data_IF_762816953365
#
_entry.id   IF_762816953365
#
_cell.length_a   1.000
_cell.length_b   1.000
_cell.length_c   1.000
_cell.angle_alpha   90.00
_cell.angle_beta   90.00
_cell.angle_gamma   90.00
#
_symmetry.space_group_name_H-M   'P 1'
#
loop_
_entity.id
_entity.type
_entity.pdbx_description
1 polymer ?
#
# COMPACT_ATOMS: atom_id res chain seq x y z
N UNK A 1 22.96 72.41 64.93
CA UNK A 1 23.72 72.16 63.93
C UNK A 1 24.08 70.58 63.64
N UNK A 2 23.75 70.46 62.47
CA UNK A 2 23.52 69.10 61.74
C UNK A 2 24.95 68.55 61.10
N UNK A 3 25.02 67.21 61.48
CA UNK A 3 26.03 66.27 60.57
C UNK A 3 25.49 65.68 59.64
N UNK A 4 26.01 65.40 58.54
CA UNK A 4 25.86 65.23 57.29
C UNK A 4 25.98 63.27 57.36
N UNK A 5 25.41 63.15 56.75
CA UNK A 5 25.16 61.41 56.43
C UNK A 5 26.03 61.03 55.08
N UNK A 6 26.53 59.99 55.12
CA UNK A 6 26.91 59.43 53.76
C UNK A 6 26.09 58.38 53.09
N UNK A 7 25.93 58.49 51.61
CA UNK A 7 25.49 57.71 50.93
C UNK A 7 26.33 56.85 50.91
N UNK A 8 25.52 55.68 50.68
CA UNK A 8 26.21 53.97 50.56
C UNK A 8 25.93 53.82 49.03
N UNK A 9 26.29 54.31 48.03
CA UNK A 9 25.97 53.08 46.99
C UNK A 9 26.32 51.71 47.10
N UNK A 10 25.02 50.93 46.81
CA UNK A 10 25.07 49.38 46.62
C UNK A 10 24.65 49.28 45.54
N UNK A 11 26.28 48.53 44.41
CA UNK A 11 26.11 48.41 42.97
C UNK A 11 25.31 46.87 43.37
N UNK A 12 24.00 46.23 43.31
CA UNK A 12 23.12 44.99 42.96
C UNK A 12 23.79 44.48 41.58
N UNK A 13 24.58 43.09 41.68
CA UNK A 13 25.17 42.44 40.99
C UNK A 13 23.71 41.56 40.72
N UNK A 14 23.15 41.56 39.49
CA UNK A 14 22.42 40.39 38.95
C UNK A 14 23.09 39.67 38.49
N UNK A 15 22.63 38.74 39.44
CA UNK A 15 23.35 36.86 38.93
C UNK A 15 22.48 36.41 38.04
N UNK A 16 22.27 36.61 36.78
CA UNK A 16 21.77 35.53 35.60
C UNK A 16 22.14 34.46 35.87
N UNK A 17 20.92 33.42 36.73
CA UNK A 17 21.37 32.01 36.42
C UNK A 17 20.31 31.07 35.29
N UNK A 18 21.42 31.28 34.45
CA UNK A 18 20.81 30.15 33.34
C UNK A 18 20.59 29.11 34.03
N UNK A 19 19.46 28.56 34.38
CA UNK A 19 18.89 27.15 34.41
C UNK A 19 18.89 26.79 33.30
N UNK A 20 19.79 25.88 33.12
CA UNK A 20 19.88 24.73 32.25
C UNK A 20 19.10 23.59 32.90
N UNK A 21 17.76 23.39 31.73
CA UNK A 21 16.92 22.15 31.95
C UNK A 21 17.73 20.92 31.30
N UNK A 22 18.31 19.96 32.13
CA UNK A 22 19.09 19.11 31.33
C UNK A 22 17.52 18.27 31.41
N UNK A 23 17.45 18.04 30.17
CA UNK A 23 15.97 17.29 29.84
C UNK A 23 16.43 15.77 30.77
N UNK A 24 16.21 15.23 31.58
CA UNK A 24 16.29 14.64 32.38
C UNK A 24 15.98 12.89 31.27
N UNK A 25 16.73 12.71 29.99
CA UNK A 25 16.39 11.86 29.29
C UNK A 25 15.94 10.28 29.86
N UNK A 26 14.70 10.26 30.05
CA UNK A 26 13.64 8.73 31.01
C UNK A 26 15.05 7.84 30.69
N UNK A 27 15.20 6.80 31.06
CA UNK A 27 16.28 5.85 31.27
C UNK A 27 15.26 4.75 29.95
N UNK A 28 16.18 4.54 28.84
CA UNK A 28 15.43 3.79 28.31
C UNK A 28 14.42 2.57 28.82
N UNK A 29 13.72 2.32 28.81
CA UNK A 29 13.19 1.18 29.86
C UNK A 29 13.49 -0.17 29.29
N UNK A 30 14.23 -0.86 30.65
CA UNK A 30 14.92 -2.33 29.94
C UNK A 30 14.45 -3.01 28.65
N UNK A 31 14.89 -3.57 27.52
CA UNK A 31 14.19 -4.34 26.81
C UNK A 31 13.25 -5.39 27.29
N UNK A 32 12.28 -4.67 26.84
CA UNK A 32 11.12 -6.32 27.65
C UNK A 32 11.20 -7.61 27.24
N UNK A 33 11.83 -8.29 28.30
CA UNK A 33 12.00 -9.72 28.67
C UNK A 33 11.02 -10.41 27.18
N UNK A 34 11.78 -11.05 26.69
CA UNK A 34 10.83 -11.96 25.48
C UNK A 34 9.94 -13.00 26.61
N UNK A 35 8.61 -12.76 26.41
CA UNK A 35 7.26 -13.69 27.13
C UNK A 35 6.10 -14.09 26.00
N UNK A 36 6.37 -15.62 26.40
CA UNK A 36 5.50 -16.40 24.91
C UNK A 36 4.86 -16.90 26.03
N UNK A 37 3.37 -17.05 25.40
CA UNK A 37 2.59 -18.10 25.73
C UNK A 37 0.91 -18.44 25.04
N UNK A 38 0.66 -19.24 24.90
CA UNK A 38 -0.68 -20.20 24.27
C UNK A 38 -1.80 -20.11 25.45
N UNK A 39 -2.80 -19.25 25.94
CA UNK A 39 -3.68 -19.84 26.71
C UNK A 39 -4.87 -20.86 26.38
N UNK A 40 -5.69 -21.21 27.11
CA UNK A 40 -6.89 -22.00 27.10
C UNK A 40 -7.89 -22.08 25.74
N UNK A 41 -7.56 -20.66 24.95
CA UNK A 41 -8.52 -21.09 24.03
C UNK A 41 -7.38 -20.91 23.00
N UNK A 42 -6.33 -21.15 22.94
CA UNK A 42 -5.48 -21.04 21.74
C UNK A 42 -4.76 -19.56 21.12
N UNK A 43 -5.31 -18.74 22.07
CA UNK A 43 -4.48 -17.14 21.66
C UNK A 43 -2.86 -17.25 22.49
N UNK A 44 -2.20 -16.83 21.61
CA UNK A 44 -1.00 -16.42 21.85
C UNK A 44 -0.75 -14.69 22.13
N UNK A 45 0.00 -14.96 23.19
CA UNK A 45 0.53 -13.85 23.77
C UNK A 45 2.17 -14.15 23.81
N UNK A 46 2.43 -12.68 22.92
CA UNK A 46 3.34 -12.62 22.43
C UNK A 46 4.09 -11.70 23.07
N UNK A 47 5.29 -11.80 23.39
CA UNK A 47 6.41 -10.42 24.00
C UNK A 47 7.47 -10.65 23.53
N UNK A 48 8.13 -9.90 21.98
CA UNK A 48 9.00 -10.54 21.74
C UNK A 48 9.95 -8.78 21.16
N UNK A 49 11.46 -8.79 20.96
CA UNK A 49 12.28 -8.04 20.86
C UNK A 49 12.75 -8.20 19.21
N UNK A 50 12.65 -7.87 18.29
CA UNK A 50 12.38 -8.23 17.19
C UNK A 50 13.62 -7.28 16.58
N UNK A 51 15.34 -7.39 16.30
CA UNK A 51 16.28 -6.76 15.79
C UNK A 51 15.79 -6.54 13.96
N UNK A 52 16.21 -5.20 13.53
CA UNK A 52 17.10 -4.69 12.32
C UNK A 52 17.30 -5.87 11.62
N UNK A 53 17.19 -6.58 10.72
CA UNK A 53 17.50 -7.79 10.10
C UNK A 53 18.73 -7.59 9.36
N UNK A 54 19.85 -8.51 9.71
CA UNK A 54 20.96 -7.72 8.36
C UNK A 54 20.60 -8.73 7.32
N UNK A 55 19.95 -9.65 6.43
CA UNK A 55 19.64 -10.20 5.13
C UNK A 55 18.86 -9.12 4.38
N UNK A 56 18.55 -8.00 4.80
CA UNK A 56 18.04 -6.51 3.83
C UNK A 56 18.98 -5.26 3.40
N UNK A 57 18.83 -4.91 2.19
CA UNK A 57 19.96 -3.96 2.00
C UNK A 57 20.13 -2.80 2.98
N UNK A 58 21.26 -1.93 3.26
CA UNK A 58 21.65 -1.18 4.42
C UNK A 58 20.36 0.34 3.98
N UNK A 59 20.24 0.17 3.07
CA UNK A 59 19.14 1.42 2.95
C UNK A 59 17.75 0.74 3.39
N UNK A 60 17.63 -0.65 3.41
CA UNK A 60 16.27 -1.52 3.81
C UNK A 60 16.13 -1.46 5.64
N UNK A 61 17.07 -1.92 6.12
CA UNK A 61 17.84 -1.85 7.48
C UNK A 61 17.24 0.16 7.96
N UNK A 62 17.74 1.23 7.54
CA UNK A 62 17.60 2.59 7.91
C UNK A 62 16.21 2.98 7.71
N UNK A 63 15.17 2.54 6.51
CA UNK A 63 14.21 2.64 6.97
C UNK A 63 13.04 1.83 7.83
N UNK A 64 13.76 0.88 8.53
CA UNK A 64 13.16 0.12 9.57
C UNK A 64 12.99 0.28 10.89
N UNK A 65 14.75 1.10 10.93
CA UNK A 65 15.36 2.06 12.06
C UNK A 65 14.38 3.20 12.00
N UNK A 66 13.87 3.14 11.41
CA UNK A 66 13.40 5.03 11.75
C UNK A 66 12.48 4.77 12.88
N UNK A 67 12.99 5.69 14.02
CA UNK A 67 12.06 5.59 14.98
C UNK A 67 10.51 6.17 14.81
N UNK A 68 10.02 5.31 15.33
CA UNK A 68 7.88 5.54 15.27
C UNK A 68 7.50 6.20 16.81
N UNK A 69 7.67 7.53 16.84
CA UNK A 69 7.49 8.82 18.08
C UNK A 69 6.19 8.98 17.97
N UNK A 70 5.42 8.43 19.12
CA UNK A 70 4.57 8.82 19.46
C UNK A 70 3.03 8.23 19.30
N UNK A 71 1.95 8.73 19.51
CA UNK A 71 0.59 7.73 19.29
C UNK A 71 0.26 8.90 18.04
N UNK A 72 -0.38 8.29 17.52
CA UNK A 72 -0.88 8.54 16.17
C UNK A 72 -2.16 9.74 16.29
N UNK A 73 -1.59 11.19 15.82
CA UNK A 73 -2.77 12.04 16.34
C UNK A 73 -3.97 11.92 15.61
N UNK A 74 -5.44 12.04 16.39
CA UNK A 74 -6.23 12.18 15.54
C UNK A 74 -6.16 13.16 14.05
N UNK A 75 -6.21 12.39 12.96
CA UNK A 75 -6.43 12.75 11.65
C UNK A 75 -7.74 13.23 10.91
N UNK A 76 -8.54 14.26 10.29
CA UNK A 76 -9.29 14.12 9.39
C UNK A 76 -9.37 13.49 8.28
N UNK A 77 -10.50 13.12 7.11
CA UNK A 77 -10.10 12.28 6.33
C UNK A 77 -8.98 13.47 4.81
N UNK A 78 -10.19 14.58 5.31
CA UNK A 78 -9.21 16.10 4.59
C UNK A 78 -7.86 15.72 4.91
N UNK A 79 -7.28 15.62 6.06
CA UNK A 79 -5.81 16.12 6.13
C UNK A 79 -4.71 14.67 5.72
N UNK A 80 -5.41 13.83 5.75
CA UNK A 80 -5.04 12.45 5.39
C UNK A 80 -4.90 12.34 4.15
N UNK A 81 -5.83 12.51 3.05
CA UNK A 81 -5.55 13.15 1.54
C UNK A 81 -4.78 13.63 1.16
N UNK A 82 -4.54 14.97 1.94
CA UNK A 82 -4.09 15.97 1.72
C UNK A 82 -2.48 15.55 1.74
N UNK A 83 -1.98 14.86 3.15
CA UNK A 83 -0.61 14.39 3.01
C UNK A 83 -0.47 13.16 2.32
N UNK A 84 -1.23 12.59 2.00
CA UNK A 84 -1.12 11.51 1.06
C UNK A 84 -0.88 12.07 -0.57
N UNK A 85 -1.58 12.82 -0.85
CA UNK A 85 -1.36 13.24 -1.59
C UNK A 85 0.27 14.48 -2.06
N UNK A 86 0.90 14.98 -1.09
CA UNK A 86 2.02 15.54 -0.84
C UNK A 86 3.06 14.43 -1.00
N UNK A 87 2.84 13.26 -0.38
CA UNK A 87 3.84 11.98 -0.24
C UNK A 87 3.40 11.84 -1.67
N UNK A 88 3.08 11.02 -2.40
CA UNK A 88 2.85 10.33 -3.64
C UNK A 88 3.61 11.53 -4.42
N UNK A 89 3.44 12.74 -4.75
CA UNK A 89 4.07 13.67 -5.21
C UNK A 89 5.19 13.73 -5.65
N UNK A 90 5.75 13.42 -3.88
CA UNK A 90 6.99 13.73 -4.16
C UNK A 90 7.60 12.11 -4.38
N UNK A 91 7.25 11.10 -4.27
CA UNK A 91 7.59 9.93 -4.03
C UNK A 91 7.49 9.66 -6.05
N UNK A 92 6.79 9.82 -6.99
CA UNK A 92 6.10 9.77 -7.96
C UNK A 92 7.33 10.81 -9.00
N UNK A 93 7.56 11.96 -7.93
CA UNK A 93 8.90 12.52 -8.69
C UNK A 93 10.30 12.09 -8.79
N UNK A 94 10.49 11.46 -7.57
CA UNK A 94 11.89 10.86 -7.56
C UNK A 94 11.90 9.86 -8.29
N UNK A 95 10.85 8.81 -8.17
CA UNK A 95 10.48 7.56 -9.18
C UNK A 95 10.53 8.22 -10.74
N UNK A 96 9.83 9.16 -11.24
CA UNK A 96 10.08 9.54 -12.66
C UNK A 96 11.59 10.06 -13.12
N UNK A 97 12.49 10.02 -12.02
CA UNK A 97 13.99 10.77 -12.33
C UNK A 97 14.64 9.43 -12.34
N UNK A 98 14.21 8.08 -11.54
CA UNK A 98 15.20 6.67 -12.11
C UNK A 98 14.19 6.33 -13.25
N UNK A 99 12.80 6.57 -14.21
CA UNK A 99 12.12 5.84 -14.88
C UNK A 99 11.19 6.98 -15.51
N UNK A 100 12.10 7.50 -16.21
CA UNK A 100 11.22 8.56 -17.25
C UNK A 100 10.11 8.15 -18.25
N UNK A 101 9.36 9.14 -17.98
CA UNK A 101 7.81 8.47 -18.73
C UNK A 101 7.17 9.72 -18.60
N UNK A 102 6.38 9.77 -19.71
CA UNK A 102 5.55 11.11 -19.98
C UNK A 102 3.84 10.69 -19.18
N UNK A 103 3.14 11.47 -18.27
CA UNK A 103 2.03 11.96 -17.81
C UNK A 103 1.00 12.55 -17.99
N UNK A 104 -0.15 12.24 -18.40
CA UNK A 104 -1.37 12.97 -18.54
C UNK A 104 -2.22 12.58 -17.80
N UNK A 105 -3.56 13.86 -17.38
CA UNK A 105 -4.52 13.23 -17.03
C UNK A 105 -5.94 13.55 -17.68
N UNK A 106 -6.35 12.21 -17.88
CA UNK A 106 -7.57 12.07 -19.18
C UNK A 106 -9.21 11.50 -18.54
N UNK A 107 -9.65 11.01 -18.78
CA UNK A 107 -11.05 10.48 -18.85
C UNK A 107 -11.19 9.25 -19.67
N UNK A 108 -11.31 8.12 -19.18
CA UNK A 108 -12.09 6.47 -19.98
C UNK A 108 -13.37 6.28 -19.36
N UNK A 109 -14.54 6.04 -20.44
CA UNK A 109 -15.77 5.99 -20.44
C UNK A 109 -16.15 7.24 -18.70
N UNK A 110 -15.73 8.42 -19.01
CA UNK A 110 -16.02 9.44 -18.00
C UNK A 110 -15.58 9.16 -16.73
N UNK A 111 -14.85 8.19 -16.32
CA UNK A 111 -13.87 7.91 -15.10
C UNK A 111 -12.75 8.88 -15.21
N UNK A 112 -12.37 9.76 -13.99
CA UNK A 112 -10.72 10.09 -14.64
C UNK A 112 -9.66 8.52 -14.21
N UNK A 113 -8.38 9.44 -15.37
CA UNK A 113 -7.57 8.24 -14.89
C UNK A 113 -6.39 9.03 -15.37
N UNK A 114 -5.21 8.32 -14.74
CA UNK A 114 -3.69 9.70 -15.36
C UNK A 114 -3.12 7.82 -16.25
N UNK A 115 -2.86 8.41 -17.31
CA UNK A 115 -2.01 7.23 -18.42
C UNK A 115 -0.96 8.02 -18.34
N UNK A 116 0.11 6.80 -18.27
CA UNK A 116 1.35 6.82 -17.99
C UNK A 116 1.90 6.33 -19.30
N UNK A 117 2.86 7.04 -20.10
CA UNK A 117 3.70 6.44 -20.98
C UNK A 117 4.94 6.59 -21.23
N UNK A 118 5.86 5.32 -21.05
CA UNK A 118 7.04 5.22 -21.75
C UNK A 118 7.49 5.76 -22.48
N UNK A 119 8.68 6.70 -22.50
CA UNK A 119 9.63 7.36 -23.66
C UNK A 119 9.51 6.70 -24.92
N UNK A 120 9.46 5.50 -25.20
CA UNK A 120 9.45 4.51 -26.39
C UNK A 120 8.59 3.54 -26.02
N UNK A 121 7.68 3.13 -26.95
CA UNK A 121 6.56 2.24 -26.98
C UNK A 121 7.59 1.20 -28.15
N UNK A 122 7.85 -0.06 -28.10
CA UNK A 122 8.66 -0.95 -29.34
C UNK A 122 7.16 -1.29 -29.88
N UNK A 123 7.49 -1.76 -31.14
CA UNK A 123 6.20 -2.02 -31.97
C UNK A 123 5.23 -3.12 -31.89
N UNK A 124 6.08 -4.63 -31.29
CA UNK A 124 5.47 -5.31 -30.32
C UNK A 124 4.84 -5.09 -29.22
N UNK A 125 4.28 -3.84 -29.01
CA UNK A 125 4.01 -3.64 -27.56
C UNK A 125 3.02 -2.60 -27.56
N UNK A 126 2.79 -2.29 -28.68
CA UNK A 126 2.05 -0.91 -29.14
C UNK A 126 0.40 -1.30 -28.48
N UNK A 127 0.01 -2.74 -29.41
CA UNK A 127 -1.36 -3.35 -28.91
C UNK A 127 -1.33 -3.89 -26.80
N UNK A 128 -0.44 -3.37 -26.41
CA UNK A 128 -1.00 -3.70 -24.69
C UNK A 128 -0.88 -2.45 -24.44
N UNK A 129 -1.76 -2.79 -22.66
CA UNK A 129 -2.12 -1.79 -21.84
C UNK A 129 -2.46 -2.18 -20.17
N UNK A 130 -1.79 -1.71 -19.28
CA UNK A 130 -1.84 -2.26 -18.36
C UNK A 130 -3.25 -1.20 -17.57
N UNK A 131 -3.68 -1.64 -16.54
CA UNK A 131 -4.59 -1.38 -15.51
C UNK A 131 -4.27 -1.10 -14.05
N UNK A 132 -4.11 -0.25 -14.04
CA UNK A 132 -3.81 0.16 -12.19
C UNK A 132 -4.66 0.66 -11.81
N UNK A 133 -4.89 0.07 -10.24
CA UNK A 133 -6.44 0.57 -9.19
C UNK A 133 -4.95 0.54 -8.34
N UNK A 134 -4.87 1.92 -7.57
CA UNK A 134 -4.15 2.20 -6.61
C UNK A 134 -4.32 2.27 -5.36
N UNK A 135 -3.66 1.91 -4.66
CA UNK A 135 -3.80 1.67 -3.05
C UNK A 135 -4.17 2.93 -2.55
N UNK A 136 -4.22 2.80 -0.84
CA UNK A 136 -4.75 4.24 -0.29
C UNK A 136 -6.13 3.75 0.94
N UNK A 137 -6.02 2.47 0.99
CA UNK A 137 -7.11 2.06 1.71
C UNK A 137 -8.87 2.49 1.40
N UNK A 138 -9.20 2.45 -0.17
CA UNK A 138 -10.28 2.98 -0.71
C UNK A 138 -10.43 4.55 -0.39
N UNK A 139 -9.71 5.36 0.35
CA UNK A 139 -10.22 6.31 0.96
C UNK A 139 -9.32 7.42 0.79
N UNK A 140 -7.62 7.68 -0.01
CA UNK A 140 -7.11 8.31 -0.64
C UNK A 140 -6.10 7.80 -1.68
N UNK A 141 -5.82 8.39 -2.80
CA UNK A 141 -4.66 7.71 -3.85
C UNK A 141 -3.28 7.88 -3.36
N UNK A 142 -2.76 6.01 -2.87
CA UNK A 142 -1.56 6.53 -2.53
C UNK A 142 -0.67 6.02 -3.85
N UNK A 143 -1.27 5.78 -5.05
CA UNK A 143 0.21 4.76 -5.95
C UNK A 143 -0.25 4.90 -7.42
N UNK A 144 -1.62 5.98 -7.75
CA UNK A 144 -1.31 6.19 -9.25
C UNK A 144 -0.01 6.86 -9.76
N UNK A 145 0.73 6.95 -8.94
CA UNK A 145 1.98 7.62 -9.69
C UNK A 145 3.35 6.16 -8.69
N UNK A 146 3.46 6.08 -8.11
CA UNK A 146 4.24 5.56 -7.32
C UNK A 146 4.24 3.98 -7.93
N UNK A 147 2.98 3.08 -8.22
CA UNK A 147 2.63 2.24 -8.46
C UNK A 147 3.06 2.01 -10.11
N UNK A 148 2.65 3.09 -10.86
CA UNK A 148 2.95 2.94 -12.32
C UNK A 148 3.85 3.45 -13.22
N UNK A 149 4.61 4.39 -12.51
CA UNK A 149 5.78 5.03 -13.17
C UNK A 149 6.79 3.86 -13.55
N UNK A 150 7.22 3.03 -12.67
CA UNK A 150 8.19 1.94 -12.86
C UNK A 150 8.01 0.90 -13.86
N UNK A 151 6.80 0.52 -13.60
CA UNK A 151 6.02 -0.35 -14.25
C UNK A 151 5.82 0.14 -15.81
N UNK A 152 5.58 0.71 -16.00
CA UNK A 152 5.35 1.66 -17.28
C UNK A 152 7.05 1.80 -18.24
N UNK A 153 7.32 2.58 -17.02
CA UNK A 153 8.51 1.93 -17.56
C UNK A 153 9.68 0.77 -18.20
N UNK A 154 9.63 0.29 -17.27
CA UNK A 154 10.35 -1.17 -17.01
C UNK A 154 9.80 -2.27 -18.12
N UNK A 155 8.27 -2.12 -18.34
CA UNK A 155 7.61 -3.02 -19.50
C UNK A 155 7.09 -2.12 -21.16
N UNK A 156 7.73 -1.15 -20.97
CA UNK A 156 7.91 -0.53 -22.28
C UNK A 156 5.86 -0.11 -22.97
N UNK A 157 5.22 -0.50 -21.85
CA UNK A 157 3.64 -0.26 -21.79
C UNK A 157 2.87 0.89 -21.31
N UNK A 158 2.00 1.21 -21.96
CA UNK A 158 1.31 2.27 -21.76
C UNK A 158 0.24 1.87 -20.10
N UNK A 159 0.34 2.37 -18.94
CA UNK A 159 -0.26 1.94 -17.80
C UNK A 159 -1.28 3.55 -17.78
N UNK A 160 -2.70 2.92 -17.70
CA UNK A 160 -3.82 3.35 -17.18
C UNK A 160 -4.26 3.18 -15.69
N UNK A 161 -3.49 4.04 -15.16
CA UNK A 161 -4.38 3.86 -13.39
C UNK A 161 -5.11 4.76 -13.51
N UNK A 162 -6.33 4.40 -12.98
CA UNK A 162 -7.88 4.58 -12.57
C UNK A 162 -8.03 5.14 -10.85
N UNK A 163 -8.64 6.65 -11.33
CA UNK A 163 -8.38 7.41 -10.37
C UNK A 163 -9.89 7.22 -9.85
N UNK A 164 -10.66 6.03 -9.18
CA UNK A 164 -11.91 5.48 -9.02
C UNK A 164 -12.20 6.27 -7.78
N UNK A 165 -13.37 6.71 -7.85
CA UNK A 165 -14.19 7.26 -6.60
C UNK A 165 -14.07 6.49 -5.20
N UNK A 166 -13.96 7.65 -4.36
CA UNK A 166 -13.23 7.07 -3.02
C UNK A 166 -14.69 7.00 -2.15
N UNK A 167 -14.24 6.48 -1.15
CA UNK A 167 -14.95 5.48 0.23
C UNK A 167 -14.68 6.76 1.33
N UNK A 168 -15.36 7.63 2.37
CA UNK A 168 -16.42 7.17 2.06
C UNK A 168 -17.97 7.53 1.19
N UNK A 169 -17.47 8.79 0.82
CA UNK A 169 -18.21 9.43 -0.04
C UNK A 169 -18.90 8.46 -1.27
N UNK A 170 -18.37 7.54 -1.90
CA UNK A 170 -18.87 6.25 -2.66
C UNK A 170 -18.24 5.31 -2.01
N UNK A 171 -18.95 3.94 -1.14
CA UNK A 171 -18.63 3.20 -0.68
C UNK A 171 -19.11 2.25 -1.67
N UNK A 172 -18.19 0.95 -1.74
CA UNK A 172 -18.26 -0.47 -2.71
C UNK A 172 -19.81 -0.49 -2.95
N UNK A 173 -20.04 -0.63 -4.47
CA UNK A 173 -19.47 -0.72 -5.46
C UNK A 173 -18.43 0.00 -6.35
N UNK A 174 -18.62 0.97 -5.77
CA UNK A 174 -18.49 2.17 -7.20
C UNK A 174 -17.36 2.68 -7.37
N UNK A 175 -16.45 2.05 -7.00
CA UNK A 175 -14.82 1.59 -7.66
C UNK A 175 -14.64 0.06 -8.53
N UNK A 176 -15.00 -0.80 -7.93
CA UNK A 176 -15.46 -2.00 -9.37
C UNK A 176 -15.84 -1.15 -10.26
N UNK A 177 -17.42 -0.81 -9.65
CA UNK A 177 -17.95 -0.22 -11.21
C UNK A 177 -17.36 0.22 -12.01
N UNK A 178 -16.60 1.43 -11.31
CA UNK A 178 -15.64 2.44 -12.34
C UNK A 178 -14.44 1.91 -12.73
N UNK A 179 -13.81 1.24 -12.32
CA UNK A 179 -12.65 0.02 -13.06
C UNK A 179 -12.96 -1.16 -14.10
N UNK A 180 -14.07 -1.71 -13.65
CA UNK A 180 -15.45 -2.30 -15.21
C UNK A 180 -15.65 -1.19 -16.17
N UNK A 181 -15.92 -0.22 -15.81
CA UNK A 181 -16.12 1.12 -17.07
C UNK A 181 -15.02 1.28 -17.38
N UNK A 182 -13.58 1.15 -16.88
CA UNK A 182 -12.80 1.34 -17.80
C UNK A 182 -12.02 0.53 -18.69
N UNK A 183 -12.09 -0.50 -18.16
CA UNK A 183 -11.69 -1.79 -18.40
C UNK A 183 -12.52 -2.18 -20.00
N UNK A 184 -13.83 -2.08 -19.95
CA UNK A 184 -14.83 -2.11 -21.19
C UNK A 184 -14.70 -1.52 -22.22
N UNK A 185 -14.26 -0.36 -21.77
CA UNK A 185 -14.06 1.15 -22.77
C UNK A 185 -12.56 0.43 -23.99
N UNK A 186 -11.62 -0.07 -23.04
CA UNK A 186 -10.17 -0.43 -23.13
C UNK A 186 -10.56 -1.41 -24.31
N UNK A 187 -11.62 -2.67 -23.84
CA UNK A 187 -11.50 -3.77 -24.25
C UNK A 187 -12.27 -3.12 -26.08
N UNK A 188 -12.58 -2.44 -26.14
CA UNK A 188 -12.50 -1.54 -27.89
C UNK A 188 -11.79 -1.68 -28.46
N UNK A 189 -10.82 -1.32 -28.38
CA UNK A 189 -9.16 -0.71 -28.49
C UNK A 189 -7.98 -2.26 -28.54
N UNK A 190 -7.86 -3.32 -27.64
CA UNK A 190 -7.50 -4.09 -26.78
C UNK A 190 -7.97 -5.26 -26.53
N UNK A 191 -7.56 -6.14 -27.23
CA UNK A 191 -7.88 -7.40 -27.09
C UNK A 191 -7.44 -7.82 -25.66
N UNK A 192 -8.19 -8.56 -25.26
CA UNK A 192 -7.73 -9.20 -23.59
C UNK A 192 -6.80 -10.06 -22.59
N UNK A 193 -6.14 -10.79 -24.20
CA UNK A 193 -4.97 -10.99 -24.22
C UNK A 193 -3.96 -10.22 -23.81
N UNK A 194 -4.18 -8.51 -24.12
CA UNK A 194 -3.26 -7.70 -24.59
C UNK A 194 -3.76 -6.64 -22.96
N UNK A 195 -4.17 -7.16 -21.82
CA UNK A 195 -4.87 -6.00 -21.12
C UNK A 195 -4.23 -6.82 -19.61
N UNK A 196 -3.78 -6.07 -18.84
CA UNK A 196 -3.32 -6.57 -17.42
C UNK A 196 -4.25 -6.03 -16.28
N UNK A 197 -4.50 -6.31 -15.50
CA UNK A 197 -4.91 -5.55 -14.23
C UNK A 197 -4.44 -5.85 -13.10
N UNK A 198 -3.71 -4.80 -12.19
CA UNK A 198 -2.52 -4.83 -11.10
C UNK A 198 -3.12 -3.47 -10.30
N UNK A 199 -3.19 -4.06 -8.73
CA UNK A 199 -2.80 -2.90 -7.72
C UNK A 199 -1.99 -3.36 -6.60
N UNK A 200 -1.93 -2.27 -5.57
CA UNK A 200 -1.69 -2.97 -4.22
C UNK A 200 -2.10 -2.16 -3.40
N UNK A 201 -2.30 -3.06 -2.03
CA UNK A 201 -2.86 -2.85 -0.73
C UNK A 201 -4.79 -2.92 -1.31
N UNK A 202 -5.31 -1.77 -1.11
CA UNK A 202 -7.09 -1.47 -1.68
C UNK A 202 -6.71 -1.61 -3.01
N UNK A 203 -5.85 -1.54 -3.60
CA UNK A 203 -6.16 -1.67 -5.11
C UNK A 203 -5.89 -2.96 -4.89
N UNK A 204 -5.04 -3.75 -4.52
CA UNK A 204 -5.00 -5.39 -4.67
C UNK A 204 -6.18 -6.02 -4.20
N UNK A 205 -6.87 -5.54 -3.49
CA UNK A 205 -8.46 -6.19 -3.08
C UNK A 205 -9.10 -5.48 -3.94
N UNK A 206 -8.90 -4.67 -5.17
CA UNK A 206 -9.71 -4.16 -5.77
C UNK A 206 -9.61 -4.89 -7.28
N UNK A 207 -8.12 -5.33 -7.42
CA UNK A 207 -7.96 -5.86 -8.46
C UNK A 207 -8.92 -7.60 -8.71
N UNK A 208 -8.97 -8.21 -7.22
CA UNK A 208 -9.26 -9.58 -7.47
C UNK A 208 -11.03 -9.08 -6.99
N UNK A 209 -11.39 -8.09 -6.77
CA UNK A 209 -13.04 -7.76 -6.95
C UNK A 209 -13.52 -7.69 -8.21
N UNK A 210 -12.51 -6.72 -8.79
CA UNK A 210 -13.03 -6.44 -10.06
C UNK A 210 -13.31 -7.66 -11.63
N UNK A 211 -12.00 -8.33 -11.17
CA UNK A 211 -11.53 -9.93 -11.42
C UNK A 211 -12.71 -10.75 -11.60
N UNK A 212 -13.36 -11.14 -10.19
CA UNK A 212 -14.60 -11.73 -9.81
C UNK A 212 -16.13 -11.06 -10.62
N UNK A 213 -15.83 -9.79 -10.41
CA UNK A 213 -16.86 -9.17 -11.16
C UNK A 213 -17.45 -9.25 -12.23
N UNK A 214 -15.73 -9.03 -13.26
CA UNK A 214 -15.77 -9.66 -15.01
C UNK A 214 -15.98 -10.76 -15.34
N UNK A 215 -16.04 -11.82 -14.40
CA UNK A 215 -16.45 -13.43 -14.40
C UNK A 215 -17.62 -13.67 -14.10
N UNK A 216 -18.24 -12.95 -13.62
CA UNK A 216 -19.74 -12.94 -13.10
C UNK A 216 -20.66 -12.16 -14.21
N UNK A 217 -20.03 -11.36 -14.66
CA UNK A 217 -20.60 -11.11 -16.06
C UNK A 217 -20.26 -11.46 -17.05
N UNK A 218 -19.67 -12.24 -17.38
CA UNK A 218 -19.27 -13.07 -18.40
C UNK A 218 -18.69 -12.20 -19.50
N UNK A 219 -17.88 -11.70 -18.23
CA UNK A 219 -16.86 -10.48 -19.65
C UNK A 219 -15.24 -11.10 -19.93
N UNK A 220 -14.89 -11.17 -21.16
CA UNK A 220 -13.25 -11.68 -21.16
C UNK A 220 -12.55 -10.91 -19.77
N UNK A 221 -12.10 -12.23 -19.34
CA UNK A 221 -10.88 -11.80 -18.36
C UNK A 221 -9.64 -10.98 -18.89
N UNK A 222 -8.65 -9.83 -18.10
CA UNK A 222 -7.37 -9.49 -18.13
C UNK A 222 -6.20 -10.77 -18.77
N UNK A 223 -5.38 -10.43 -19.53
CA UNK A 223 -4.36 -11.56 -19.85
C UNK A 223 -3.58 -12.08 -18.43
N UNK A 224 -3.20 -10.74 -17.38
CA UNK A 224 -2.72 -11.32 -16.29
C UNK A 224 -3.48 -10.14 -15.34
N UNK A 225 -3.11 -10.86 -13.74
CA UNK A 225 -3.26 -9.95 -12.01
C UNK A 225 -2.04 -9.90 -11.64
N UNK A 226 -2.13 -8.90 -11.10
CA UNK A 226 -1.16 -8.62 -9.99
C UNK A 226 -1.85 -8.19 -8.67
N UNK A 227 -1.46 -9.13 -7.86
CA UNK A 227 -2.42 -8.81 -6.39
C UNK A 227 -1.29 -8.57 -5.52
N UNK A 228 -1.43 -7.15 -5.17
CA UNK A 228 0.52 -6.45 -4.03
C UNK A 228 -0.30 -6.54 -3.08
N UNK A 229 0.28 -6.95 -1.81
CA UNK A 229 -0.21 -6.81 -0.75
C UNK A 229 -1.77 -6.76 -0.76
N UNK A 230 -2.55 -8.06 -0.68
CA UNK A 230 -3.81 -7.65 -0.80
C UNK A 230 -4.99 -8.50 0.17
N UNK A 231 -5.94 -8.58 -0.03
CA UNK A 231 -6.69 -9.84 0.71
C UNK A 231 -7.80 -10.07 0.10
N UNK A 232 -8.32 -11.17 -0.18
CA UNK A 232 -9.65 -12.42 -0.41
C UNK A 232 -10.76 -11.71 0.20
N UNK A 233 -10.59 -11.76 1.99
CA UNK A 233 -11.77 -11.54 2.75
C UNK A 233 -11.83 -10.50 3.97
N UNK A 234 -12.72 -9.61 3.57
CA UNK A 234 -12.97 -8.47 4.85
C UNK A 234 -13.61 -8.73 5.72
N UNK A 235 -14.14 -9.78 6.08
CA UNK A 235 -15.00 -10.09 6.93
C UNK A 235 -14.15 -10.46 8.23
N UNK A 236 -12.78 -10.83 8.29
CA UNK A 236 -11.70 -10.94 9.25
C UNK A 236 -10.61 -10.90 8.99
N UNK A 237 -9.54 -10.49 10.03
CA UNK A 237 -8.47 -10.17 10.14
C UNK A 237 -7.66 -11.22 10.28
N UNK A 238 -6.16 -11.29 9.58
CA UNK A 238 -5.44 -12.44 9.51
C UNK A 238 -4.27 -11.66 10.77
N UNK A 239 -3.23 -12.93 11.23
CA UNK A 239 -2.51 -12.94 11.95
C UNK A 239 -0.98 -11.85 11.99
N UNK A 240 -1.14 -11.60 10.34
CA UNK A 240 0.02 -10.38 10.06
C UNK A 240 -0.73 -8.96 10.10
N UNK A 241 -1.94 -8.65 10.61
CA UNK A 241 -2.69 -7.76 10.96
C UNK A 241 -2.73 -7.18 12.34
N UNK A 242 -2.27 -8.00 13.25
CA UNK A 242 -2.46 -8.10 14.41
C UNK A 242 -1.04 -7.81 14.80
N UNK A 243 -0.46 -8.47 14.07
CA UNK A 243 1.40 -8.43 14.85
C UNK A 243 2.35 -7.33 13.91
N UNK A 244 1.73 -7.06 12.60
CA UNK A 244 2.54 -5.93 11.98
C UNK A 244 1.88 -4.36 11.83
N UNK A 245 0.66 -4.51 12.04
CA UNK A 245 -0.07 -3.03 11.40
C UNK A 245 0.54 -1.98 13.07
N UNK A 246 1.57 -2.00 12.39
CA UNK A 246 2.77 -0.79 13.62
C UNK A 246 2.98 0.54 13.04
N UNK A 247 2.62 0.35 11.62
CA UNK A 247 3.44 1.36 10.70
C UNK A 247 2.34 1.63 9.45
N UNK A 248 1.56 2.72 9.26
CA UNK A 248 0.95 3.43 7.68
C UNK A 248 1.90 4.29 7.46
N UNK A 249 1.46 4.90 6.05
CA UNK A 249 1.99 6.25 5.55
C UNK A 249 1.73 7.49 7.01
N UNK A 250 0.75 7.71 7.16
CA UNK A 250 0.67 8.63 8.08
C UNK A 250 0.72 8.17 9.77
N UNK A 251 1.33 7.49 9.54
CA UNK A 251 2.28 6.67 11.17
C UNK A 251 1.83 5.53 11.69
N UNK A 252 1.66 5.18 13.04
CA UNK A 252 0.85 4.02 13.73
C UNK A 252 0.09 3.76 13.45
N UNK A 253 -0.43 2.00 12.82
CA UNK A 253 -1.78 2.07 12.79
C UNK A 253 -1.73 1.02 14.28
N UNK A 254 -3.53 1.08 14.30
CA UNK A 254 -4.06 0.40 15.48
C UNK A 254 -4.29 -0.89 14.84
N UNK A 255 -3.82 -2.19 15.80
CA UNK A 255 -4.37 -3.08 15.54
C UNK A 255 -5.78 -3.51 15.03
N UNK A 256 -5.93 -4.12 13.63
CA UNK A 256 -7.56 -4.24 14.05
C UNK A 256 -8.10 -5.28 15.08
N UNK A 257 -9.49 -5.27 15.08
CA UNK A 257 -10.14 -6.05 15.90
C UNK A 257 -9.92 -7.62 15.41
N UNK A 258 -10.95 -8.86 15.67
CA UNK A 258 -11.35 -9.58 14.57
C UNK A 258 -11.78 -9.34 13.57
N UNK A 259 -12.18 -8.09 12.88
CA UNK A 259 -12.78 -8.03 11.56
C UNK A 259 -11.77 -6.71 10.96
N UNK A 260 -11.71 -6.61 10.00
CA UNK A 260 -10.52 -5.24 9.27
C UNK A 260 -11.92 -3.73 9.11
N UNK A 261 -12.89 -4.26 10.02
CA UNK A 261 -13.46 -2.72 10.13
C UNK A 261 -13.22 -1.46 9.36
N UNK A 262 -13.49 -2.02 7.99
CA UNK A 262 -13.79 -1.20 6.61
C UNK A 262 -15.24 -0.57 6.31
N UNK A 263 -15.56 -0.69 7.52
CA UNK A 263 -17.17 0.17 7.39
C UNK A 263 -17.84 0.78 6.40
N UNK A 264 -16.53 1.96 6.43
CA UNK A 264 -16.85 2.96 5.55
C UNK A 264 -16.81 2.97 4.18
N UNK A 265 -16.09 1.78 3.74
CA UNK A 265 -15.82 1.18 2.54
C UNK A 265 -17.03 0.36 1.98
N UNK A 266 -16.84 -1.12 3.22
CA UNK A 266 -17.92 -1.56 2.94
C UNK A 266 -19.50 -1.20 2.41
N UNK A 267 -19.97 -0.06 3.38
CA UNK A 267 -21.15 -0.17 3.47
C UNK A 267 -22.16 -1.03 4.35
N UNK A 268 -23.52 -1.68 3.93
CA UNK A 268 -24.46 -2.37 4.27
C UNK A 268 -24.06 -3.66 3.77
N UNK A 269 -22.80 -3.97 2.37
CA UNK A 269 -22.47 -5.14 1.86
C UNK A 269 -22.25 -6.22 2.95
N UNK A 270 -22.79 -7.41 2.54
CA UNK A 270 -22.60 -8.62 3.48
C UNK A 270 -21.16 -8.93 3.05
N UNK A 271 -20.48 -8.54 4.40
CA UNK A 271 -18.46 -8.94 4.25
C UNK A 271 -18.35 -10.31 3.51
N UNK A 272 -19.52 -10.89 3.43
CA UNK A 272 -18.96 -12.51 2.48
C UNK A 272 -19.88 -12.39 0.67
N UNK A 273 -19.94 -11.48 0.49
CA UNK A 273 -20.03 -11.46 -1.03
C UNK A 273 -19.22 -11.39 -1.67
N UNK A 274 -19.49 -12.43 -2.91
CA UNK A 274 -18.24 -12.69 -3.66
C UNK A 274 -17.55 -11.64 -4.65
N UNK A 275 -17.83 -10.36 -4.58
CA UNK A 275 -17.57 -9.32 -5.76
C UNK A 275 -16.98 -9.00 -4.31
N UNK A 276 -16.97 -8.65 -2.94
CA UNK A 276 -16.42 -7.59 -2.08
C UNK A 276 -15.35 -8.54 -1.41
N UNK A 277 -15.57 -9.95 -1.31
CA UNK A 277 -14.71 -10.99 -0.87
C UNK A 277 -14.48 -11.82 -1.38
N UNK A 278 -13.54 -12.17 -2.63
CA UNK A 278 -13.16 -12.47 -3.55
C UNK A 278 -12.92 -13.94 -2.82
N UNK A 279 -12.47 -14.13 -1.71
CA UNK A 279 -12.13 -15.40 -1.47
C UNK A 279 -14.04 -15.90 -0.94
N UNK A 280 -14.32 -15.99 -1.24
CA UNK A 280 -16.11 -16.50 -1.21
C UNK A 280 -16.29 -16.36 -2.76
N UNK A 281 -15.83 -16.11 -3.15
CA UNK A 281 -16.04 -16.60 -4.92
C UNK A 281 -15.66 -18.04 -5.70
N UNK A 282 -16.11 -18.29 -6.87
CA UNK A 282 -15.67 -18.78 -7.34
C UNK A 282 -14.87 -18.57 -8.29
N UNK A 283 -13.26 -19.06 -7.86
CA UNK A 283 -12.06 -18.71 -8.76
C UNK A 283 -11.63 -19.33 -9.63
N UNK A 284 -11.79 -20.54 -10.20
CA UNK A 284 -11.77 -21.96 -11.14
C UNK A 284 -11.27 -20.59 -12.32
N UNK A 285 -10.12 -20.85 -12.77
CA UNK A 285 -10.17 -20.27 -14.29
C UNK A 285 -9.87 -18.87 -14.03
N UNK A 286 -9.59 -18.38 -13.06
CA UNK A 286 -8.77 -16.91 -12.77
C UNK A 286 -7.47 -16.58 -13.99
N UNK A 287 -6.87 -15.36 -14.08
CA UNK A 287 -5.54 -15.60 -15.06
C UNK A 287 -4.87 -15.77 -14.33
N UNK A 288 -3.68 -15.95 -14.69
CA UNK A 288 -2.26 -15.93 -14.51
C UNK A 288 -1.71 -14.44 -13.21
N UNK A 289 -1.95 -14.73 -12.01
CA UNK A 289 -1.84 -14.07 -11.15
C UNK A 289 -0.51 -13.72 -10.04
N UNK A 290 -0.12 -12.58 -9.99
CA UNK A 290 1.08 -12.37 -9.33
C UNK A 290 1.03 -11.76 -8.00
N UNK A 291 1.71 -12.41 -6.82
CA UNK A 291 1.19 -12.03 -5.55
C UNK A 291 2.72 -11.79 -4.95
N UNK A 292 2.71 -10.32 -4.74
CA UNK A 292 3.76 -10.05 -3.65
C UNK A 292 3.75 -9.73 -2.56
N UNK A 293 4.16 -9.94 -1.54
CA UNK A 293 4.07 -9.55 -0.22
C UNK A 293 5.24 -9.55 0.80
N UNK A 294 5.43 -9.26 1.67
CA UNK A 294 6.86 -9.28 2.90
C UNK A 294 6.31 -9.88 4.27
N UNK A 295 7.45 -10.28 5.08
CA UNK A 295 7.22 -10.93 6.26
C UNK A 295 6.93 -9.73 7.60
N UNK A 296 6.94 -8.85 7.02
CA UNK A 296 6.57 -7.38 8.02
C UNK A 296 5.55 -7.10 7.72
N UNK A 297 4.69 -7.50 6.33
CA UNK A 297 3.75 -6.98 5.81
C UNK A 297 2.01 -7.16 6.64
N UNK A 298 1.15 -6.11 6.89
CA UNK A 298 -0.06 -6.53 8.02
C UNK A 298 -0.67 -7.21 7.21
N UNK A 299 -0.58 -7.33 5.52
CA UNK A 299 -1.39 -8.05 4.70
C UNK A 299 -1.02 -9.49 4.14
N UNK A 300 0.08 -9.74 4.65
CA UNK A 300 0.68 -11.15 4.45
C UNK A 300 -0.45 -12.51 4.42
N UNK A 301 -0.84 -12.34 6.17
CA UNK A 301 -1.94 -13.20 5.73
C UNK A 301 -2.67 -13.21 4.80
N UNK A 302 -3.52 -12.48 4.92
CA UNK A 302 -4.10 -12.02 3.46
C UNK A 302 -3.83 -12.73 1.58
N UNK A 303 -2.96 -12.08 1.64
CA UNK A 303 -1.96 -11.85 0.30
C UNK A 303 -1.88 -14.20 0.69
N UNK A 304 -1.38 -14.22 1.40
CA UNK A 304 -1.31 -16.08 1.42
C UNK A 304 -2.76 -16.45 0.90
N UNK A 305 -3.30 -15.88 2.06
CA UNK A 305 -4.95 -17.03 1.95
C UNK A 305 -5.69 -16.76 0.54
N UNK A 306 -5.76 -15.53 0.20
CA UNK A 306 -5.71 -15.45 -1.12
C UNK A 306 -5.49 -16.75 -2.49
N UNK A 307 -3.42 -16.25 -1.96
CA UNK A 307 -2.90 -16.92 -2.85
C UNK A 307 -3.07 -18.51 -2.95
N UNK A 308 -3.67 -19.61 -2.19
CA UNK A 308 -3.83 -20.63 -1.55
C UNK A 308 -5.47 -20.99 -1.99
N UNK A 309 -6.06 -19.94 -2.19
CA UNK A 309 -7.53 -20.11 -2.83
C UNK A 309 -7.53 -20.41 -4.27
N UNK A 310 -6.45 -19.16 -5.01
CA UNK A 310 -6.00 -19.43 -6.32
C UNK A 310 -5.59 -20.91 -6.68
N UNK A 311 -4.73 -21.46 -6.09
CA UNK A 311 -4.29 -22.93 -6.20
C UNK A 311 -5.26 -24.00 -6.11
N UNK A 312 -6.10 -23.61 -4.89
CA UNK A 312 -7.37 -24.55 -4.22
C UNK A 312 -8.24 -24.97 -6.09
N UNK A 313 -8.35 -23.77 -6.31
CA UNK A 313 -9.13 -23.54 -7.82
C UNK A 313 -8.86 -24.29 -9.25
N UNK A 314 -7.23 -24.70 -8.87
CA UNK A 314 -6.28 -25.21 -10.08
C UNK A 314 -5.85 -24.15 -11.08
N UNK A 315 -5.94 -23.17 -9.99
CA UNK A 315 -5.20 -22.11 -11.29
C UNK A 315 -3.44 -22.51 -10.64
N UNK A 316 -2.74 -21.40 -11.24
CA UNK A 316 -1.35 -21.21 -11.11
C UNK A 316 -0.98 -20.04 -10.74
N UNK A 317 -1.25 -19.39 -9.63
CA UNK A 317 -0.57 -18.23 -8.64
C UNK A 317 1.03 -18.43 -8.36
N UNK A 318 1.39 -16.96 -8.95
CA UNK A 318 2.91 -17.03 -8.47
C UNK A 318 3.13 -16.19 -7.52
N UNK A 319 3.56 -16.69 -6.32
CA UNK A 319 4.04 -16.07 -5.23
C UNK A 319 5.61 -15.39 -4.68
N UNK A 320 5.59 -14.29 -4.37
CA UNK A 320 6.56 -13.83 -3.92
C UNK A 320 6.94 -13.03 -2.46
N UNK A 321 7.57 -13.32 -1.59
CA UNK A 321 7.94 -13.02 -0.38
C UNK A 321 8.98 -12.27 0.16
N UNK A 322 9.11 -10.88 0.07
CA UNK A 322 10.45 -10.42 0.86
C UNK A 322 10.74 -10.57 1.93
N UNK A 323 11.64 -10.04 2.39
CA UNK A 323 12.03 -10.59 4.23
C UNK A 323 11.90 -9.34 4.95
N UNK A 324 11.30 -8.87 5.86
CA UNK A 324 11.15 -7.73 6.60
C UNK A 324 10.71 -6.33 6.21
N UNK A 325 9.94 -6.49 5.20
CA UNK A 325 9.81 -4.98 4.55
C UNK A 325 8.66 -4.52 5.23
N UNK A 326 7.90 -3.45 5.15
CA UNK A 326 6.90 -2.74 5.76
C UNK A 326 6.29 -2.81 4.70
N UNK A 327 4.69 -2.65 4.36
CA UNK A 327 3.59 -2.78 3.37
C UNK A 327 3.89 -1.85 2.16
N UNK A 328 3.74 -2.37 1.31
CA UNK A 328 3.94 -1.56 0.02
C UNK A 328 5.38 -0.86 -0.19
N UNK A 329 6.61 -1.23 0.39
CA UNK A 329 7.74 -0.97 0.23
C UNK A 329 8.07 -0.78 -1.07
N UNK A 330 7.64 -1.51 -2.33
CA UNK A 330 8.03 -0.71 -3.91
C UNK A 330 7.65 0.58 -3.95
N UNK A 331 6.65 1.05 -3.02
CA UNK A 331 6.77 2.04 -3.28
C UNK A 331 7.82 3.54 -2.99
N UNK A 332 8.75 2.65 -2.27
CA UNK A 332 9.64 4.12 -2.37
C UNK A 332 10.89 3.55 -3.19
N UNK A 333 10.81 4.08 -4.07
CA UNK A 333 12.09 3.98 -5.21
C UNK A 333 13.57 4.15 -4.94
N UNK A 334 13.49 4.58 -3.85
CA UNK A 334 15.20 4.74 -2.77
C UNK A 334 15.54 2.91 -2.57
N UNK A 335 14.62 2.15 -2.59
CA UNK A 335 15.22 0.99 -1.82
C UNK A 335 15.77 0.09 -2.70
N UNK A 336 17.05 -0.72 -2.64
CA UNK A 336 17.09 -1.98 -3.72
C UNK A 336 16.37 -2.78 -3.71
N UNK A 337 15.38 -3.40 -3.27
CA UNK A 337 14.27 -4.59 -2.97
C UNK A 337 13.13 -3.73 -3.64
N UNK A 338 12.68 -2.68 -3.63
CA UNK A 338 12.01 -1.81 -4.52
C UNK A 338 11.99 -2.46 -5.86
N UNK A 339 13.18 -1.80 -6.02
CA UNK A 339 13.88 -1.69 -8.27
C UNK A 339 12.98 -3.43 -8.45
N UNK A 340 13.96 -4.21 -7.32
CA UNK A 340 13.90 -6.10 -7.58
C UNK A 340 12.57 -6.48 -7.60
N UNK A 341 11.44 -5.77 -6.62
CA UNK A 341 9.89 -6.04 -6.67
C UNK A 341 9.50 -5.34 -8.03
N UNK A 342 9.93 -3.96 -8.86
CA UNK A 342 9.40 -3.60 -9.88
C UNK A 342 9.71 -3.94 -11.12
N UNK A 343 10.88 -4.92 -11.06
CA UNK A 343 11.08 -5.74 -12.26
C UNK A 343 10.76 -7.13 -12.08
N UNK A 344 10.39 -7.92 -11.04
CA UNK A 344 9.40 -9.35 -11.14
C UNK A 344 8.28 -8.40 -11.42
N UNK A 345 7.31 -7.43 -11.16
CA UNK A 345 5.92 -7.21 -11.55
C UNK A 345 6.33 -6.72 -13.18
N UNK A 346 7.04 -6.39 -13.54
CA UNK A 346 7.42 -5.95 -15.27
C UNK A 346 7.79 -7.40 -15.98
N UNK A 347 8.33 -8.23 -15.10
CA UNK A 347 8.85 -9.64 -16.22
C UNK A 347 7.38 -10.54 -15.72
N UNK A 348 6.70 -10.31 -14.85
CA UNK A 348 5.44 -11.40 -14.93
C UNK A 348 4.34 -10.57 -16.23
N UNK A 349 4.38 -9.23 -16.18
CA UNK A 349 3.63 -8.96 -17.15
C UNK A 349 3.99 -9.04 -18.87
N UNK A 350 5.19 -8.73 -18.57
CA UNK A 350 5.87 -9.29 -20.39
C UNK A 350 5.35 -10.56 -20.58
N UNK A 351 5.72 -11.35 -19.53
CA UNK A 351 5.58 -13.12 -20.03
C UNK A 351 4.26 -13.58 -20.12
N UNK A 352 3.24 -12.73 -19.80
CA UNK A 352 1.79 -12.84 -19.69
C UNK A 352 0.92 -12.19 -20.96
N UNK A 353 1.17 -11.05 -21.79
CA UNK A 353 0.77 -9.98 -22.58
C UNK A 353 0.76 -10.33 -23.54
N UNK A 354 -0.26 -10.63 -24.60
CA UNK A 354 0.07 -10.62 -26.05
C UNK A 354 0.60 -11.84 -26.32
N UNK A 355 0.17 -13.25 -25.39
CA UNK A 355 0.85 -14.55 -26.01
C UNK A 355 -0.83 -15.16 -26.52
#
# INVERSE_FOLDING_TARGET
>A
MKPLSPVFRALGLAACSAALSVAQQMPASAPATDSSYIDQNGTAHITRVVPVPKTISPEAQRVLARQVSGVAKPETLAERREKTDKWQAGAGKKSRALYPVNLENSKIAGVPVRIVTPLTIPDDKKDRVLINVHGGGFNSDSGSLTETIPIANLTKTKVVAVLYRLAPEHPFPADVDDTVAVYKELLKTYKPEHIALYGTSAGAILTAEVAVKLKRMGLPLPAALGVFSGSGDLSRAGDSQAIFALNGLSGPLKPPGAAMNLSFYTGHTDLKDPVLSPLFADLKGMPPTLFITSTRDMLLSGTTILHRAFLRAGDDPELVVFEALPHAFWNDPSLPEAKEADHIMASFFDKHLGK
#
